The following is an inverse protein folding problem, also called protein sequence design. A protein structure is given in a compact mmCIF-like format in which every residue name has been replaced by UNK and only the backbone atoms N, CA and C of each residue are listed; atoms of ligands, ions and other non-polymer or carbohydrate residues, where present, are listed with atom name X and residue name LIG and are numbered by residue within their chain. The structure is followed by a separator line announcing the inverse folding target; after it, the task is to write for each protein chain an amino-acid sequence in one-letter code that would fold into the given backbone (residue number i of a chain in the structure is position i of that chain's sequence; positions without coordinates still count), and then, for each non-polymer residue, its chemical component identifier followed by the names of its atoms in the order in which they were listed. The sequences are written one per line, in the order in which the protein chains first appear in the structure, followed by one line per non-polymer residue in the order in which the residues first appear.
data_IF_319453590172
#
_entry.id   IF_319453590172
#
_cell.length_a   1.000
_cell.length_b   1.000
_cell.length_c   1.000
_cell.angle_alpha   90.00
_cell.angle_beta   90.00
_cell.angle_gamma   90.00
#
_symmetry.space_group_name_H-M   'P 1'
#
loop_
_entity.id
_entity.type
_entity.pdbx_description
1 polymer ?
#
# COMPACT_ATOMS: atom_id res chain seq x y z
N UNK A 1 14.54 19.85 -5.90
CA UNK A 1 13.39 20.09 -5.64
C UNK A 1 13.03 19.24 -4.52
N UNK A 2 12.54 19.33 -3.98
CA UNK A 2 11.98 17.98 -2.60
C UNK A 2 10.74 17.55 -2.50
N UNK A 3 10.82 16.30 -2.56
CA UNK A 3 9.94 15.70 -2.47
C UNK A 3 8.92 15.74 -1.04
N UNK A 4 7.43 15.64 -1.24
CA UNK A 4 6.70 15.80 -0.11
C UNK A 4 7.13 14.35 1.04
N UNK A 5 7.44 14.70 1.84
CA UNK A 5 7.70 14.23 2.95
C UNK A 5 6.87 12.47 3.01
N UNK A 6 5.20 13.38 3.32
CA UNK A 6 4.23 12.33 3.15
C UNK A 6 4.07 11.74 2.27
N UNK A 7 4.00 12.34 0.92
CA UNK A 7 4.15 11.09 -0.19
C UNK A 7 5.48 9.93 -0.33
N UNK A 8 6.01 10.13 0.01
CA UNK A 8 7.45 9.61 -0.01
C UNK A 8 7.26 8.36 1.06
N UNK A 9 6.46 8.69 2.51
CA UNK A 9 6.30 7.86 3.34
C UNK A 9 5.09 6.75 2.77
N UNK A 10 4.31 7.64 2.12
CA UNK A 10 3.20 6.55 1.22
C UNK A 10 3.63 5.31 0.12
N UNK A 11 4.49 6.03 -0.34
CA UNK A 11 5.14 5.31 -1.48
C UNK A 11 6.30 3.89 -0.59
N UNK A 12 6.80 4.07 0.18
CA UNK A 12 7.37 3.09 1.49
C UNK A 12 5.86 2.46 1.91
N UNK A 13 4.64 2.90 2.39
CA UNK A 13 4.19 1.90 3.24
C UNK A 13 2.95 1.31 1.91
N UNK A 14 3.02 1.72 0.74
CA UNK A 14 2.57 0.72 -0.35
C UNK A 14 3.22 -0.50 -0.84
N UNK A 15 4.54 -0.12 -1.02
CA UNK A 15 5.50 -1.11 -1.22
C UNK A 15 5.67 -2.05 0.12
N UNK A 16 5.86 -1.57 1.47
CA UNK A 16 5.87 -3.01 2.24
C UNK A 16 4.40 -3.37 2.51
N UNK A 17 3.19 -3.27 1.94
CA UNK A 17 1.93 -3.84 1.54
C UNK A 17 2.15 -4.69 1.00
N UNK A 18 2.43 -4.47 -0.36
CA UNK A 18 2.87 -5.15 -1.50
C UNK A 18 3.40 -6.38 -1.70
N UNK A 19 4.44 -6.29 -0.72
CA UNK A 19 5.59 -7.20 -0.30
C UNK A 19 4.38 -8.07 1.14
N UNK A 20 4.08 -7.77 1.62
CA UNK A 20 3.01 -8.40 2.65
C UNK A 20 1.92 -8.93 1.86
N UNK A 21 1.09 -8.68 1.26
CA UNK A 21 0.09 -9.68 -0.05
C UNK A 21 0.88 -10.67 -0.71
N UNK A 22 2.10 -10.06 -1.13
CA UNK A 22 2.94 -11.33 -2.16
C UNK A 22 3.09 -12.54 -1.18
N UNK A 23 3.60 -11.86 0.35
CA UNK A 23 4.02 -13.02 0.83
C UNK A 23 3.06 -14.01 1.57
N UNK A 24 1.63 -13.24 1.72
CA UNK A 24 0.52 -13.79 2.36
C UNK A 24 0.15 -14.97 1.19
N UNK A 25 -0.03 -14.40 -0.06
CA UNK A 25 -0.42 -15.28 -1.18
C UNK A 25 0.40 -16.20 -1.07
N UNK A 26 1.67 -16.15 -0.87
CA UNK A 26 2.36 -17.26 -1.52
C UNK A 26 2.76 -18.35 -0.08
N UNK A 27 1.95 -18.54 0.63
CA UNK A 27 1.77 -19.32 1.77
C UNK A 27 0.81 -20.24 1.40
N UNK A 28 1.21 -21.80 1.82
CA UNK A 28 0.43 -22.98 1.48
C UNK A 28 -1.06 -22.96 1.83
N UNK A 29 -1.40 -22.09 3.08
CA UNK A 29 -3.06 -21.43 3.20
C UNK A 29 -2.52 -20.09 3.34
N UNK A 30 -3.08 -19.66 2.14
CA UNK A 30 -3.03 -18.09 2.38
C UNK A 30 -4.06 -17.66 3.06
N UNK A 31 -4.44 -16.95 4.12
CA UNK A 31 -4.99 -16.12 5.10
C UNK A 31 -5.81 -15.47 4.27
N UNK A 32 -7.11 -15.42 3.91
CA UNK A 32 -7.89 -14.49 3.21
C UNK A 32 -8.29 -12.85 3.15
N UNK A 33 -8.76 -13.54 4.53
CA UNK A 33 -9.11 -12.63 5.48
C UNK A 33 -7.76 -11.18 5.40
N UNK A 34 -6.92 -11.64 5.94
CA UNK A 34 -5.47 -11.08 5.60
C UNK A 34 -5.39 -10.29 4.04
N UNK A 35 -5.40 -11.39 3.57
CA UNK A 35 -5.60 -10.38 2.06
C UNK A 35 -6.61 -9.13 1.37
N UNK A 36 -7.29 -9.62 2.34
CA UNK A 36 -8.12 -8.61 2.08
C UNK A 36 -7.93 -7.20 2.62
N UNK A 37 -7.46 -7.64 4.14
CA UNK A 37 -7.14 -6.40 4.85
C UNK A 37 -6.23 -5.65 4.31
N UNK A 38 -5.10 -6.65 3.51
CA UNK A 38 -3.75 -5.67 3.10
C UNK A 38 -4.27 -4.74 1.79
N UNK A 39 -4.92 -5.36 1.16
CA UNK A 39 -5.62 -4.99 -0.18
C UNK A 39 -6.38 -3.48 0.08
N UNK A 40 -6.96 -3.61 1.31
CA UNK A 40 -7.81 -2.34 1.71
C UNK A 40 -6.89 -1.49 2.04
N UNK A 41 -5.74 -1.57 2.72
CA UNK A 41 -4.70 -0.77 3.35
C UNK A 41 -3.84 -0.37 1.88
N UNK A 42 -3.77 -0.88 0.59
CA UNK A 42 -3.05 -0.84 -0.29
C UNK A 42 -3.81 0.60 -0.95
N UNK A 43 -4.96 -0.17 -1.20
CA UNK A 43 -6.17 0.89 -1.77
C UNK A 43 -5.83 2.54 -1.01
N UNK A 44 -6.51 2.35 0.33
CA UNK A 44 -6.73 3.56 0.93
C UNK A 44 -4.99 4.08 0.70
N UNK A 45 -4.05 3.55 0.39
CA UNK A 45 -2.60 4.07 0.50
C UNK A 45 -2.77 4.72 -0.95
N UNK A 46 -3.22 4.18 -1.91
CA UNK A 46 -2.68 4.51 -3.33
C UNK A 46 -3.86 5.80 -3.49
N UNK A 47 -4.86 6.04 -3.02
CA UNK A 47 -5.93 6.71 -3.11
C UNK A 47 -5.14 7.86 -2.36
N UNK A 48 -4.48 7.81 -1.56
CA UNK A 48 -3.87 9.25 -1.20
C UNK A 48 -2.80 9.56 -1.68
N UNK A 49 -2.18 9.15 -2.55
CA UNK A 49 -1.15 9.06 -2.85
C UNK A 49 -1.69 9.99 -4.46
N UNK A 50 -2.61 9.59 -4.87
CA UNK A 50 -3.09 10.27 -6.04
C UNK A 50 -3.80 11.35 -5.63
N UNK A 51 -4.34 11.68 -4.79
CA UNK A 51 -4.84 13.13 -3.99
C UNK A 51 -3.73 13.98 -3.99
N UNK A 52 -2.21 13.37 -3.60
CA UNK A 52 -1.11 14.23 -3.05
C UNK A 52 -0.34 14.59 -4.62
N UNK A 53 -0.60 13.57 -5.53
CA UNK A 53 -0.20 13.97 -6.44
C UNK A 53 -1.07 15.03 -7.50
N UNK A 54 -2.41 14.93 -7.53
CA UNK A 54 -3.20 15.69 -8.01
C UNK A 54 -3.11 17.11 -7.63
N UNK A 55 -3.03 17.59 -6.47
CA UNK A 55 -2.75 18.49 -5.67
C UNK A 55 -4.15 19.25 -5.04
N UNK A 56 -5.12 17.74 -4.46
CA UNK A 56 -5.96 18.33 -3.77
C UNK A 56 -5.98 17.13 -2.53
#
# INVERSE_FOLDING_TARGET
MMQQPRLLSLQQRHATLERQIAAEGARPQPDTGALVRLKRAKLRVKDEMERLRTGR
#
